data_IF_601779796914
#
_entry.id   IF_601779796914
#
_cell.length_a   1.000
_cell.length_b   1.000
_cell.length_c   1.000
_cell.angle_alpha   90.00
_cell.angle_beta   90.00
_cell.angle_gamma   90.00
#
_symmetry.space_group_name_H-M   'P 1'
#
loop_
_entity.id
_entity.type
_entity.pdbx_description
1 polymer ?
#
# COMPACT_ATOMS: atom_id res chain seq x y z
N UNK A 1 -45.60 22.01 -58.10
CA UNK A 1 -45.48 22.45 -57.67
C UNK A 1 -45.84 21.89 -55.96
N UNK A 2 -44.57 21.25 -55.35
CA UNK A 2 -44.94 20.56 -54.06
C UNK A 2 -45.54 20.93 -52.86
N UNK A 3 -46.62 21.03 -52.24
CA UNK A 3 -47.17 21.68 -51.23
C UNK A 3 -46.01 21.58 -49.97
N UNK A 4 -45.77 22.57 -49.56
CA UNK A 4 -44.79 22.13 -48.38
C UNK A 4 -45.65 22.04 -47.21
N UNK A 5 -44.86 21.43 -46.39
CA UNK A 5 -45.65 20.85 -44.99
C UNK A 5 -46.21 22.23 -44.34
N UNK A 6 -47.54 21.35 -44.00
CA UNK A 6 -48.46 22.60 -43.50
C UNK A 6 -48.70 22.62 -41.77
N UNK A 7 -49.03 23.74 -41.40
CA UNK A 7 -49.06 23.66 -39.70
C UNK A 7 -50.00 22.43 -38.91
N UNK A 8 -50.21 21.66 -39.06
CA UNK A 8 -50.56 19.87 -39.00
C UNK A 8 -49.26 19.49 -39.01
N UNK A 9 -48.31 19.33 -39.84
CA UNK A 9 -47.67 18.58 -39.45
C UNK A 9 -46.71 18.66 -38.61
N UNK A 10 -46.38 20.24 -38.46
CA UNK A 10 -45.79 20.95 -36.97
C UNK A 10 -45.95 20.88 -35.77
N UNK A 11 -47.44 20.94 -35.61
CA UNK A 11 -47.89 20.46 -34.35
C UNK A 11 -47.60 18.85 -34.39
N UNK A 12 -47.92 17.41 -34.91
CA UNK A 12 -47.61 16.12 -35.26
C UNK A 12 -46.31 16.40 -35.12
N UNK A 13 -45.36 16.98 -34.99
CA UNK A 13 -43.69 17.04 -34.95
C UNK A 13 -43.45 17.21 -33.43
N UNK A 14 -44.04 18.81 -32.84
CA UNK A 14 -44.33 18.89 -31.45
C UNK A 14 -44.38 17.76 -30.35
N UNK A 15 -46.08 17.28 -30.74
CA UNK A 15 -46.40 16.41 -30.07
C UNK A 15 -45.63 15.19 -29.61
N UNK A 16 -44.86 14.91 -31.22
CA UNK A 16 -44.42 13.65 -31.12
C UNK A 16 -43.10 13.44 -31.10
N UNK A 17 -42.19 14.60 -30.62
CA UNK A 17 -41.09 14.76 -29.66
C UNK A 17 -41.16 15.27 -28.25
N UNK A 18 -42.20 15.80 -28.04
CA UNK A 18 -42.59 15.80 -26.35
C UNK A 18 -42.97 14.36 -25.91
N UNK A 19 -43.94 13.09 -26.67
CA UNK A 19 -43.84 11.81 -26.26
C UNK A 19 -43.06 11.21 -26.50
N UNK A 20 -41.89 11.27 -26.95
CA UNK A 20 -40.82 10.52 -27.23
C UNK A 20 -39.68 11.21 -26.07
N UNK A 21 -39.46 12.44 -25.59
CA UNK A 21 -39.31 12.88 -24.26
C UNK A 21 -39.55 12.08 -22.82
N UNK A 22 -40.87 12.37 -23.27
CA UNK A 22 -41.78 11.74 -22.18
C UNK A 22 -41.59 10.31 -21.86
N UNK A 23 -41.52 9.86 -22.88
CA UNK A 23 -41.00 7.88 -22.91
C UNK A 23 -39.59 7.82 -22.65
N UNK A 24 -38.97 8.44 -22.45
CA UNK A 24 -37.27 8.40 -22.57
C UNK A 24 -37.22 9.02 -21.36
N UNK A 25 -38.11 9.41 -20.56
CA UNK A 25 -37.90 10.19 -19.64
C UNK A 25 -38.04 9.38 -18.70
N UNK A 26 -39.36 7.97 -18.42
CA UNK A 26 -39.95 6.87 -18.45
C UNK A 26 -39.16 5.98 -18.41
N UNK A 27 -38.67 5.99 -19.23
CA UNK A 27 -37.98 4.48 -19.41
C UNK A 27 -36.50 4.59 -18.77
N UNK A 28 -35.76 5.50 -18.63
CA UNK A 28 -34.92 5.61 -17.46
C UNK A 28 -35.26 5.91 -16.74
N UNK A 29 -36.15 6.33 -15.83
CA UNK A 29 -36.77 6.30 -14.24
C UNK A 29 -37.24 4.90 -14.54
N UNK A 30 -37.51 4.51 -15.12
CA UNK A 30 -37.72 2.73 -15.08
C UNK A 30 -36.81 1.66 -14.67
N UNK A 31 -35.69 2.32 -15.29
CA UNK A 31 -34.32 1.62 -15.55
C UNK A 31 -33.32 1.93 -14.30
N UNK A 32 -33.53 3.26 -13.70
CA UNK A 32 -32.74 3.68 -12.39
C UNK A 32 -33.44 2.51 -11.04
N UNK A 33 -34.85 2.61 -11.07
CA UNK A 33 -35.51 2.15 -10.71
C UNK A 33 -35.20 0.74 -9.91
N UNK A 34 -35.06 -0.05 -11.10
CA UNK A 34 -34.84 -1.07 -11.13
C UNK A 34 -33.36 -1.74 -10.78
N UNK A 35 -32.45 -0.46 -11.21
CA UNK A 35 -31.33 -0.56 -10.62
C UNK A 35 -30.58 -0.22 -9.35
N UNK A 36 -31.34 0.69 -9.29
CA UNK A 36 -31.41 0.78 -7.53
C UNK A 36 -31.78 -0.43 -6.50
N UNK A 37 -33.38 -1.03 -7.41
CA UNK A 37 -33.19 -2.81 -6.44
C UNK A 37 -32.07 -3.55 -6.41
N UNK A 38 -31.55 -3.45 -7.72
CA UNK A 38 -30.28 -4.55 -8.12
C UNK A 38 -29.48 -4.41 -7.11
N UNK A 39 -28.93 -2.85 -6.82
CA UNK A 39 -27.69 -2.72 -5.98
C UNK A 39 -28.29 -2.95 -4.52
N UNK A 40 -29.35 -2.92 -4.19
CA UNK A 40 -30.01 -3.21 -2.73
C UNK A 40 -29.96 -4.42 -2.34
N UNK A 41 -30.65 -5.56 -3.32
CA UNK A 41 -30.34 -6.64 -3.40
C UNK A 41 -28.57 -7.09 -3.08
N UNK A 42 -27.56 -6.48 -4.07
CA UNK A 42 -26.62 -6.80 -4.27
C UNK A 42 -26.03 -6.27 -2.66
N UNK A 43 -26.27 -5.42 -2.29
CA UNK A 43 -26.01 -4.91 -0.63
C UNK A 43 -25.88 -6.20 0.39
N UNK A 44 -27.29 -6.23 0.40
CA UNK A 44 -27.62 -7.37 1.29
C UNK A 44 -27.19 -8.75 1.13
N UNK A 45 -26.76 -9.19 -0.14
CA UNK A 45 -26.20 -10.33 -0.23
C UNK A 45 -24.62 -9.93 -0.22
N UNK A 46 -24.58 -9.31 -0.37
CA UNK A 46 -22.46 -9.11 -0.24
C UNK A 46 -22.57 -8.86 1.29
N UNK A 47 -23.13 -8.08 2.20
CA UNK A 47 -23.39 -7.87 3.54
C UNK A 47 -23.78 -8.74 4.19
N UNK A 48 -24.38 -10.13 3.76
CA UNK A 48 -24.38 -11.60 4.14
C UNK A 48 -23.44 -12.25 4.45
N UNK A 49 -22.45 -12.29 2.71
CA UNK A 49 -21.49 -12.86 2.24
C UNK A 49 -20.34 -12.70 3.47
N UNK A 50 -20.31 -11.06 3.71
CA UNK A 50 -19.18 -10.33 4.10
C UNK A 50 -19.07 -11.20 6.24
N UNK A 51 -20.38 -10.62 6.34
CA UNK A 51 -20.26 -11.38 7.70
C UNK A 51 -20.12 -12.90 8.03
N UNK A 52 -20.89 -13.65 7.16
CA UNK A 52 -20.64 -15.63 6.99
C UNK A 52 -19.04 -15.92 6.94
N UNK A 53 -18.26 -14.86 6.12
CA UNK A 53 -17.28 -15.32 5.67
C UNK A 53 -15.80 -14.71 6.36
N UNK A 54 -16.11 -13.65 7.35
CA UNK A 54 -15.24 -12.83 7.85
C UNK A 54 -14.27 -13.32 8.41
N UNK A 55 -14.16 -14.29 9.01
CA UNK A 55 -13.27 -14.81 10.25
C UNK A 55 -12.01 -15.48 8.17
N UNK A 56 -12.56 -16.08 7.36
CA UNK A 56 -11.92 -16.46 6.14
C UNK A 56 -11.17 -15.47 5.70
N UNK A 57 -11.95 -14.33 5.05
CA UNK A 57 -11.43 -13.33 4.65
C UNK A 57 -10.08 -12.55 5.25
N UNK A 58 -10.43 -12.52 6.94
CA UNK A 58 -9.19 -12.54 7.67
C UNK A 58 -8.09 -13.48 7.86
N UNK A 59 -8.28 -14.80 7.25
CA UNK A 59 -7.51 -15.62 7.66
C UNK A 59 -6.35 -16.11 6.21
N UNK A 60 -7.14 -16.20 4.84
CA UNK A 60 -7.01 -16.03 3.91
C UNK A 60 -6.98 -15.23 2.63
N UNK A 61 -5.32 -14.90 2.57
CA UNK A 61 -4.87 -13.79 1.82
C UNK A 61 -5.45 -13.44 0.41
N UNK A 62 -4.95 -14.82 0.01
CA UNK A 62 -5.69 -14.87 -1.50
C UNK A 62 -7.08 -14.41 -1.57
N UNK A 63 -8.10 -15.07 -0.54
CA UNK A 63 -9.53 -14.87 -0.56
C UNK A 63 -9.88 -13.06 0.03
N UNK A 64 -9.15 -12.75 0.78
CA UNK A 64 -8.80 -11.46 0.91
C UNK A 64 -9.29 -11.24 -0.35
N UNK A 65 -7.89 -11.02 -1.15
CA UNK A 65 -7.29 -10.32 -2.49
C UNK A 65 -8.74 -10.54 -3.26
N UNK A 66 -9.23 -11.29 -3.55
CA UNK A 66 -10.11 -11.69 -4.22
C UNK A 66 -11.48 -10.99 -4.27
N UNK A 67 -11.79 -11.40 -2.94
CA UNK A 67 -13.04 -10.06 -1.99
C UNK A 67 -12.42 -9.19 -2.42
N UNK A 68 -11.58 -8.17 -2.28
CA UNK A 68 -11.26 -6.53 -2.67
C UNK A 68 -11.35 -6.52 -3.71
N UNK A 69 -10.62 -7.43 -4.75
CA UNK A 69 -11.20 -7.01 -5.95
C UNK A 69 -12.17 -6.81 -6.54
N UNK A 70 -13.00 -8.01 -6.45
CA UNK A 70 -14.20 -7.85 -6.39
C UNK A 70 -15.29 -6.59 -6.07
N UNK A 71 -14.71 -6.20 -4.51
CA UNK A 71 -15.39 -5.06 -4.20
C UNK A 71 -14.69 -3.61 -5.45
N UNK A 72 -13.87 -3.34 -5.57
CA UNK A 72 -13.39 -2.64 -6.34
C UNK A 72 -13.80 -2.87 -8.10
N UNK A 73 -13.81 -3.72 -8.51
CA UNK A 73 -14.34 -3.75 -9.84
C UNK A 73 -16.14 -3.33 -10.08
N UNK A 74 -16.85 -3.20 -8.53
CA UNK A 74 -18.00 -2.74 -8.78
C UNK A 74 -18.17 -1.52 -8.19
N UNK A 75 -17.18 -0.63 -7.82
CA UNK A 75 -16.64 1.01 -7.18
C UNK A 75 -17.02 1.28 -6.26
N UNK A 76 -16.74 -0.07 -5.33
CA UNK A 76 -17.09 -0.43 -3.78
C UNK A 76 -15.80 -0.85 -3.16
N UNK A 77 -15.49 0.59 -2.32
CA UNK A 77 -14.03 0.58 -1.45
C UNK A 77 -14.09 -0.03 -0.29
N UNK A 78 -13.66 -1.23 -0.17
CA UNK A 78 -14.23 -1.84 1.66
C UNK A 78 -13.55 -1.43 2.82
N UNK A 79 -12.57 -0.32 1.92
CA UNK A 79 -11.67 0.22 3.55
C UNK A 79 -11.95 1.61 3.68
N UNK A 80 -12.75 2.42 2.78
CA UNK A 80 -13.10 3.71 2.57
C UNK A 80 -14.26 3.85 3.79
N UNK A 81 -13.61 3.87 4.69
CA UNK A 81 -14.54 4.74 6.33
C UNK A 81 -14.44 5.87 6.08
N UNK A 82 -15.77 6.53 6.82
CA UNK A 82 -15.87 7.79 6.93
C UNK A 82 -15.71 8.83 6.61
N UNK A 83 -14.92 8.91 5.27
CA UNK A 83 -15.05 9.87 4.62
C UNK A 83 -16.86 10.55 3.87
N UNK A 84 -17.04 11.44 5.12
CA UNK A 84 -18.36 12.43 5.49
C UNK A 84 -18.13 13.31 3.30
N UNK A 85 -17.51 13.33 2.78
CA UNK A 85 -17.24 13.80 2.06
C UNK A 85 -17.36 13.18 0.48
N UNK A 86 -17.15 12.05 0.53
CA UNK A 86 -17.21 10.74 -0.32
C UNK A 86 -18.62 10.53 -0.72
N UNK A 87 -19.01 11.68 -1.92
CA UNK A 87 -20.64 11.52 -2.24
C UNK A 87 -20.40 10.33 -3.13
N UNK A 88 -21.07 9.09 -2.67
CA UNK A 88 -21.90 7.69 -3.33
C UNK A 88 -21.61 6.66 -2.76
N UNK A 89 -22.04 5.53 -3.15
CA UNK A 89 -22.21 3.98 -2.75
C UNK A 89 -20.29 3.87 -1.83
N UNK A 90 -20.03 4.52 -1.52
CA UNK A 90 -18.27 4.49 -1.08
C UNK A 90 -18.17 4.12 0.10
N UNK A 91 -18.92 5.57 1.04
CA UNK A 91 -19.25 5.38 2.58
C UNK A 91 -20.01 4.53 3.07
N UNK A 92 -21.28 3.58 2.60
CA UNK A 92 -22.02 2.93 3.34
C UNK A 92 -21.47 1.51 3.37
N UNK A 93 -20.36 0.97 2.57
CA UNK A 93 -19.78 -0.11 2.71
C UNK A 93 -18.57 -0.64 3.55
N UNK A 94 -17.47 0.60 4.05
CA UNK A 94 -16.83 0.12 4.98
C UNK A 94 -17.36 -0.15 6.59
N UNK A 95 -18.32 0.58 6.90
CA UNK A 95 -18.81 0.63 7.87
C UNK A 95 -19.96 -0.77 8.13
N UNK A 96 -20.15 -1.13 6.55
CA UNK A 96 -21.18 -2.29 7.05
C UNK A 96 -20.51 -3.53 7.04
N UNK A 97 -19.47 -3.60 6.68
CA UNK A 97 -18.21 -4.97 6.31
C UNK A 97 -17.41 -5.31 7.51
N UNK A 98 -17.11 -3.95 8.20
CA UNK A 98 -16.32 -4.45 9.12
C UNK A 98 -14.46 -4.65 8.71
N UNK A 99 -14.54 -4.88 7.43
CA UNK A 99 -13.35 -5.05 7.20
C UNK A 99 -12.13 -3.97 7.27
N UNK A 100 -12.30 -2.74 7.61
CA UNK A 100 -11.77 -1.81 7.97
C UNK A 100 -10.95 -2.17 9.38
N UNK A 101 -11.80 -2.12 9.97
CA UNK A 101 -11.18 -2.65 11.50
C UNK A 101 -10.31 -3.54 11.45
N UNK A 102 -9.95 -4.57 11.01
CA UNK A 102 -8.57 -5.28 10.53
C UNK A 102 -7.39 -4.46 10.10
N UNK A 103 -7.33 -4.05 8.89
CA UNK A 103 -7.06 -2.89 8.30
C UNK A 103 -6.51 -1.67 8.42
N UNK A 104 -7.28 -1.41 9.53
CA UNK A 104 -7.25 0.16 10.66
C UNK A 104 -6.12 -0.45 12.17
N UNK A 105 -6.40 -1.82 12.70
CA UNK A 105 -5.52 -2.63 13.26
C UNK A 105 -4.56 -2.58 12.53
N UNK A 106 -4.37 -3.24 11.11
CA UNK A 106 -2.96 -3.28 10.87
C UNK A 106 -1.70 -2.12 10.71
N UNK A 107 -2.83 -1.23 10.21
CA UNK A 107 -2.36 0.34 10.33
C UNK A 107 -1.77 1.13 11.43
N UNK A 108 -2.54 0.44 12.55
CA UNK A 108 -1.65 0.84 13.79
C UNK A 108 -0.37 0.11 14.37
N UNK A 109 -0.43 -1.24 13.87
CA UNK A 109 0.81 -1.72 14.19
C UNK A 109 2.33 -1.25 12.68
N UNK A 110 1.48 -1.48 11.73
CA UNK A 110 2.51 -0.31 11.20
C UNK A 110 3.69 0.81 12.03
N UNK A 111 2.30 1.77 11.95
CA UNK A 111 2.72 2.35 12.52
C UNK A 111 3.86 2.51 14.17
N UNK A 112 3.41 1.72 15.34
CA UNK A 112 4.36 1.14 15.63
C UNK A 112 5.35 0.59 15.66
N UNK A 113 5.61 -0.38 14.91
CA UNK A 113 7.15 -0.56 14.24
C UNK A 113 7.69 0.41 13.70
N UNK A 114 7.41 1.35 12.86
CA UNK A 114 7.79 2.35 12.12
C UNK A 114 8.56 3.53 13.65
N UNK A 115 7.72 3.77 14.69
CA UNK A 115 7.92 4.43 15.73
C UNK A 115 9.11 3.92 16.26
N UNK A 116 9.20 2.50 16.95
CA UNK A 116 9.70 1.66 17.46
C UNK A 116 11.36 1.82 16.58
N UNK A 117 11.48 1.83 15.62
CA UNK A 117 12.37 1.53 14.84
C UNK A 117 13.19 2.47 13.85
N UNK A 118 12.56 4.09 14.22
CA UNK A 118 12.55 5.19 13.32
C UNK A 118 13.90 5.65 14.44
N UNK A 119 14.70 5.29 15.47
CA UNK A 119 16.09 5.51 16.24
C UNK A 119 16.83 4.36 15.52
N UNK A 120 16.85 3.99 14.76
CA UNK A 120 17.84 2.68 14.08
C UNK A 120 17.95 2.63 12.70
N UNK A 121 16.89 3.22 12.25
CA UNK A 121 16.51 2.97 11.07
C UNK A 121 16.03 4.65 9.66
N UNK A 122 16.25 5.62 10.64
CA UNK A 122 16.38 6.99 10.32
C UNK A 122 14.63 7.08 9.61
N UNK A 123 13.84 6.18 9.85
CA UNK A 123 12.43 6.34 9.30
C UNK A 123 11.80 5.74 8.24
N UNK A 124 13.07 4.96 7.58
CA UNK A 124 13.11 3.56 6.07
C UNK A 124 12.83 2.72 6.50
N UNK A 125 12.40 1.79 6.39
CA UNK A 125 12.17 0.42 6.76
C UNK A 125 11.59 -0.27 5.46
N UNK A 126 12.67 -1.66 4.76
CA UNK A 126 12.45 -2.55 3.72
C UNK A 126 10.61 -3.17 4.23
N UNK A 127 10.07 -3.54 2.74
CA UNK A 127 9.10 -3.82 3.38
C UNK A 127 8.38 -5.31 3.70
N UNK A 128 10.14 -6.22 3.24
CA UNK A 128 9.56 -7.59 4.01
C UNK A 128 10.22 -7.43 5.31
N UNK A 129 11.33 -6.72 5.93
CA UNK A 129 11.27 -6.58 7.61
C UNK A 129 9.96 -5.64 7.87
N UNK A 130 9.53 -5.15 7.46
CA UNK A 130 8.44 -4.39 8.18
C UNK A 130 7.09 -5.83 8.11
N UNK A 131 7.37 -6.25 7.10
CA UNK A 131 5.89 -7.43 7.10
C UNK A 131 6.40 -8.63 8.19
N UNK A 132 7.60 -8.99 8.35
CA UNK A 132 7.88 -9.62 9.55
C UNK A 132 8.17 -9.43 10.86
N UNK A 133 8.50 -7.97 11.33
CA UNK A 133 8.26 -7.28 12.18
C UNK A 133 6.29 -6.93 12.61
N UNK A 134 6.14 -6.94 11.64
CA UNK A 134 4.25 -6.79 12.22
C UNK A 134 4.02 -7.96 12.25
N UNK A 135 4.48 -8.99 11.74
CA UNK A 135 3.93 -10.83 11.69
C UNK A 135 4.12 -10.80 13.08
N UNK A 136 5.56 -10.79 13.63
CA UNK A 136 5.80 -10.83 15.25
C UNK A 136 5.23 -10.15 16.20
N UNK A 137 4.62 -9.10 15.82
CA UNK A 137 3.60 -7.93 16.60
C UNK A 137 2.34 -9.06 17.29
N UNK A 138 1.71 -9.62 16.33
CA UNK A 138 0.67 -10.76 16.21
C UNK A 138 0.74 -12.17 16.69
N UNK A 139 1.65 -12.37 16.21
CA UNK A 139 1.81 -13.97 16.83
C UNK A 139 2.88 -14.17 18.39
N UNK A 140 3.32 -12.94 18.33
CA UNK A 140 4.15 -12.86 19.31
C UNK A 140 5.47 -13.68 19.52
N UNK A 141 6.75 -13.58 20.15
CA UNK A 141 8.36 -13.79 19.85
C UNK A 141 8.08 -15.77 19.65
N UNK A 142 8.61 -15.53 18.24
CA UNK A 142 8.78 -16.99 17.74
C UNK A 142 10.00 -17.42 18.86
N UNK A 143 9.42 -17.78 19.98
CA UNK A 143 10.89 -18.96 20.79
C UNK A 143 11.27 -20.26 20.33
N UNK A 144 12.22 -21.22 19.49
CA UNK A 144 13.05 -22.14 19.14
C UNK A 144 11.85 -23.04 19.59
N UNK A 145 10.85 -23.06 20.05
CA UNK A 145 10.65 -24.40 21.23
C UNK A 145 10.35 -25.46 19.84
N UNK A 146 10.99 -26.72 20.25
CA UNK A 146 11.18 -28.37 19.86
C UNK A 146 9.68 -29.14 20.28
N UNK A 147 9.04 -28.24 20.12
CA UNK A 147 8.16 -29.15 20.60
C UNK A 147 6.90 -28.00 19.66
N UNK A 148 5.90 -28.56 18.35
CA UNK A 148 4.92 -28.42 17.39
C UNK A 148 3.42 -28.42 18.40
N UNK A 149 2.78 -27.50 19.08
CA UNK A 149 1.49 -27.39 18.96
C UNK A 149 0.91 -26.76 18.25
N UNK A 150 -0.23 -28.04 17.42
CA UNK A 150 -0.99 -27.63 16.63
C UNK A 150 -1.80 -26.23 16.49
N UNK A 151 -1.35 -25.47 17.94
CA UNK A 151 -2.43 -23.82 18.21
C UNK A 151 -1.32 -22.89 17.75
N UNK A 152 -0.05 -22.97 17.19
CA UNK A 152 0.43 -22.23 16.78
C UNK A 152 1.17 -22.41 15.34
N UNK A 153 0.82 -23.12 14.60
CA UNK A 153 0.38 -23.27 13.35
C UNK A 153 -0.65 -22.72 12.68
N UNK A 154 -1.62 -22.80 13.39
CA UNK A 154 -3.21 -21.73 13.11
C UNK A 154 -2.90 -20.17 13.21
N UNK A 155 -2.15 -19.94 14.46
CA UNK A 155 -1.92 -18.28 14.58
C UNK A 155 -1.29 -17.98 13.57
N UNK A 156 -0.20 -18.62 13.15
CA UNK A 156 0.83 -18.13 11.98
C UNK A 156 0.09 -18.12 10.71
N UNK A 157 -0.60 -18.95 10.25
CA UNK A 157 -1.53 -18.67 9.44
C UNK A 157 -2.88 -17.26 9.57
N UNK A 158 -3.23 -17.68 10.35
CA UNK A 158 -4.38 -16.79 10.61
C UNK A 158 -3.41 -15.05 10.85
N UNK A 159 -2.37 -15.24 11.43
CA UNK A 159 -1.75 -13.72 10.73
C UNK A 159 -0.77 -13.78 9.65
N UNK A 160 -0.81 -14.31 8.54
CA UNK A 160 -0.40 -14.33 7.38
C UNK A 160 -0.85 -12.75 6.17
N UNK A 161 0.18 -11.77 6.48
CA UNK A 161 0.25 -10.55 5.78
C UNK A 161 0.76 -10.30 4.30
N UNK A 162 0.11 -9.64 3.75
CA UNK A 162 0.92 -9.62 2.20
C UNK A 162 1.15 -8.23 2.16
N UNK A 163 1.99 -8.04 1.04
CA UNK A 163 2.98 -6.52 0.59
C UNK A 163 1.28 -5.75 0.05
N UNK A 164 0.19 -6.10 -0.17
CA UNK A 164 -0.77 -5.34 -0.87
C UNK A 164 -1.54 -4.88 0.53
N UNK A 165 -1.28 -5.72 1.82
CA UNK A 165 -1.79 -4.96 3.09
C UNK A 165 -1.45 -4.23 3.49
N UNK A 166 -0.24 -4.21 3.28
CA UNK A 166 0.69 -3.18 3.94
C UNK A 166 0.43 -1.77 3.05
N UNK A 167 0.88 -2.15 1.74
CA UNK A 167 0.30 -0.54 1.15
C UNK A 167 -1.35 -0.39 1.17
N UNK A 168 -2.07 -1.12 1.42
CA UNK A 168 -3.54 -0.75 1.41
C UNK A 168 -3.67 -0.26 2.66
N UNK A 169 -2.84 -0.33 4.14
CA UNK A 169 -2.82 0.22 4.95
C UNK A 169 -2.59 1.38 5.11
N UNK A 170 -1.37 1.60 4.74
CA UNK A 170 -0.42 2.75 4.66
C UNK A 170 -1.60 4.17 3.66
N UNK A 171 -2.05 3.29 2.91
CA UNK A 171 -2.82 4.44 1.88
C UNK A 171 -3.98 4.80 3.27
N UNK A 172 -4.41 4.18 3.60
CA UNK A 172 -5.79 4.21 4.79
C UNK A 172 -4.41 5.34 5.77
N UNK A 173 -3.69 5.71 6.05
CA UNK A 173 -2.69 6.32 6.90
C UNK A 173 -2.85 8.01 6.40
N UNK A 174 -2.88 8.38 5.31
CA UNK A 174 -2.63 8.90 4.11
C UNK A 174 -3.26 10.31 4.86
N UNK A 175 -4.78 10.26 5.13
CA UNK A 175 -5.86 11.42 5.45
C UNK A 175 -5.24 12.06 6.87
N UNK A 176 -4.09 11.32 7.53
CA UNK A 176 -3.64 11.90 8.70
C UNK A 176 -2.43 12.78 8.55
N UNK A 177 -2.09 12.91 7.36
CA UNK A 177 -0.82 13.54 7.12
C UNK A 177 0.69 13.41 7.62
N UNK A 178 0.90 11.73 8.07
CA UNK A 178 2.29 11.46 8.70
C UNK A 178 3.44 11.52 8.21
N UNK A 179 3.15 11.18 6.98
CA UNK A 179 4.46 11.04 5.86
C UNK A 179 4.89 10.03 5.49
N UNK A 180 3.48 9.04 5.88
CA UNK A 180 3.72 7.38 5.59
C UNK A 180 3.45 6.86 4.23
N UNK A 181 4.10 6.92 3.41
CA UNK A 181 4.61 6.40 1.71
C UNK A 181 5.23 5.35 1.85
N UNK A 182 4.80 4.21 0.16
CA UNK A 182 5.48 3.32 -0.33
C UNK A 182 6.28 4.25 -1.48
N UNK A 183 7.61 3.55 -1.30
CA UNK A 183 8.12 4.04 -2.38
C UNK A 183 9.37 2.64 -2.93
N UNK A 184 9.64 2.76 -4.08
CA UNK A 184 10.42 1.54 -4.82
C UNK A 184 11.69 1.92 -4.97
N UNK A 185 12.92 1.39 -4.74
CA UNK A 185 14.24 1.28 -5.39
C UNK A 185 14.77 0.84 -6.54
N UNK A 186 15.56 1.64 -7.26
CA UNK A 186 16.26 0.70 -9.08
C UNK A 186 15.22 0.45 -9.73
N UNK A 187 14.95 -0.78 -10.19
CA UNK A 187 13.64 -1.32 -11.38
C UNK A 187 12.22 -1.74 -11.02
N UNK A 188 12.17 -1.41 -9.36
CA UNK A 188 10.92 -1.56 -8.82
C UNK A 188 10.71 -2.43 -7.92
N UNK A 189 11.55 -3.84 -8.22
CA UNK A 189 11.53 -5.27 -7.67
C UNK A 189 11.67 -4.77 -5.81
N UNK A 190 12.36 -4.00 -5.30
CA UNK A 190 12.32 -3.60 -3.74
C UNK A 190 11.54 -2.40 -3.25
N UNK A 191 10.38 -2.74 -2.65
CA UNK A 191 9.45 -1.75 -1.93
C UNK A 191 10.22 -1.41 -0.97
N UNK A 192 10.19 -0.02 0.06
CA UNK A 192 10.42 0.54 1.45
C UNK A 192 9.16 1.43 2.00
N UNK A 193 8.99 1.31 3.23
CA UNK A 193 7.82 2.29 4.00
C UNK A 193 9.04 3.21 4.43
N UNK A 194 8.49 4.52 3.97
CA UNK A 194 8.98 5.86 4.88
C UNK A 194 7.74 5.94 5.94
N UNK A 195 8.37 6.40 6.96
CA UNK A 195 7.88 6.46 8.51
C UNK A 195 7.86 8.29 8.56
N UNK A 196 8.75 8.86 7.34
CA UNK A 196 9.20 10.62 8.10
C UNK A 196 8.67 11.29 7.11
N UNK A 197 7.76 12.55 7.33
CA UNK A 197 7.42 13.17 6.32
C UNK A 197 8.60 14.49 5.60
N UNK A 198 9.57 13.84 5.69
CA UNK A 198 10.81 14.31 4.75
C UNK A 198 10.90 13.93 3.53
N UNK A 199 10.89 13.94 2.49
CA UNK A 199 11.02 14.02 1.14
C UNK A 199 12.71 13.30 0.83
N UNK A 200 12.86 11.92 0.50
CA UNK A 200 14.15 11.03 0.45
C UNK A 200 14.53 11.95 -1.24
N UNK A 201 15.62 12.12 -0.93
CA UNK A 201 16.53 12.55 -2.59
C UNK A 201 16.74 11.22 -3.21
N UNK A 202 17.06 11.80 -4.28
CA UNK A 202 17.06 10.80 -5.34
C UNK A 202 18.58 10.31 -5.01
N UNK A 203 19.42 10.58 -4.77
CA UNK A 203 20.59 10.19 -3.84
C UNK A 203 20.71 9.36 -2.91
N UNK A 204 19.80 9.23 -2.11
CA UNK A 204 19.32 8.81 -0.67
C UNK A 204 18.84 7.27 -1.53
N UNK A 205 17.97 7.82 -2.43
CA UNK A 205 16.94 6.98 -2.59
C UNK A 205 18.14 5.95 -3.63
N UNK A 206 19.46 6.04 -4.11
CA UNK A 206 20.29 5.29 -5.02
C UNK A 206 21.26 4.80 -4.23
N UNK A 207 21.64 5.86 -2.46
CA UNK A 207 22.36 4.48 -1.63
C UNK A 207 21.63 3.60 -1.17
N UNK A 208 20.41 3.57 -0.81
CA UNK A 208 19.64 2.32 -0.14
C UNK A 208 19.20 1.25 -0.98
N UNK A 209 19.03 1.85 -2.06
CA UNK A 209 18.82 1.06 -3.59
C UNK A 209 20.40 -0.20 -3.71
N UNK A 210 21.60 0.47 -3.38
CA UNK A 210 22.76 -0.05 -3.43
C UNK A 210 22.56 -1.13 -2.07
N UNK A 211 22.70 -0.82 -1.17
CA UNK A 211 23.11 -1.19 -0.35
C UNK A 211 21.81 -2.96 -0.05
N UNK A 212 20.82 -2.35 -0.73
CA UNK A 212 19.20 -2.79 -0.50
C UNK A 212 19.47 -4.40 -1.69
N UNK A 213 20.29 -3.82 -2.85
CA UNK A 213 19.96 -4.79 -3.95
C UNK A 213 21.29 -6.02 -3.90
N UNK A 214 22.38 -5.92 -2.70
CA UNK A 214 23.07 -7.05 -2.78
C UNK A 214 24.33 -7.13 -3.72
N UNK A 215 24.04 -5.83 -4.65
CA UNK A 215 25.57 -5.46 -5.64
C UNK A 215 26.49 -4.88 -4.34
N UNK A 216 26.95 -4.58 -3.58
CA UNK A 216 27.68 -4.25 -2.53
C UNK A 216 28.51 -5.56 -1.58
N UNK A 217 28.60 -6.73 -2.77
CA UNK A 217 28.83 -7.93 -1.65
C UNK A 217 30.46 -8.62 -3.09
N UNK A 218 31.48 -7.89 -2.33
CA UNK A 218 32.45 -8.53 -1.99
C UNK A 218 32.44 -9.83 -1.23
N UNK A 219 32.07 -10.49 -1.60
CA UNK A 219 31.61 -11.67 -0.51
C UNK A 219 32.72 -12.68 0.07
N UNK A 220 33.54 -12.26 0.88
CA UNK A 220 33.74 -12.78 2.51
C UNK A 220 33.35 -12.78 3.08
N UNK A 221 32.67 -13.75 3.56
CA UNK A 221 31.86 -14.04 4.94
C UNK A 221 30.74 -13.13 5.35
N UNK A 222 29.86 -13.58 6.31
CA UNK A 222 28.52 -13.62 6.72
C UNK A 222 28.61 -11.90 7.28
N UNK A 223 28.86 -10.69 6.58
CA UNK A 223 28.62 -9.12 7.18
C UNK A 223 27.45 -8.93 6.16
N UNK A 224 27.04 -7.78 6.97
CA UNK A 224 25.90 -7.33 6.15
C UNK A 224 26.73 -6.11 5.04
N UNK A 225 25.37 -5.64 4.36
CA UNK A 225 25.90 -4.96 2.95
C UNK A 225 26.57 -3.82 3.97
N UNK A 226 27.64 -3.01 2.62
CA UNK A 226 28.03 -1.94 3.27
C UNK A 226 28.39 -1.61 2.25
N UNK A 227 28.61 0.21 2.56
CA UNK A 227 29.01 0.92 1.35
C UNK A 227 30.16 1.94 1.47
N UNK A 228 31.22 1.95 0.74
CA UNK A 228 32.35 3.09 1.04
C UNK A 228 31.74 4.53 -0.12
N UNK A 229 32.72 5.47 0.39
CA UNK A 229 33.36 6.89 -0.53
C UNK A 229 33.47 6.36 -1.93
N UNK A 230 34.43 5.20 -2.07
CA UNK A 230 34.83 4.83 -2.87
C UNK A 230 33.93 3.85 -4.19
N UNK A 231 33.46 2.94 -3.64
CA UNK A 231 32.60 2.20 -4.31
C UNK A 231 31.08 3.31 -4.79
N UNK A 232 30.84 4.21 -4.08
CA UNK A 232 30.43 5.61 -5.47
C UNK A 232 30.49 6.54 -5.66
N UNK A 233 32.09 6.83 -5.89
CA UNK A 233 32.70 7.38 -6.49
C UNK A 233 32.84 6.62 -7.95
N UNK A 234 33.02 4.83 -7.74
CA UNK A 234 33.75 3.98 -8.94
C UNK A 234 32.57 3.72 -9.94
N UNK A 235 31.70 3.64 -9.30
CA UNK A 235 29.93 3.76 -10.46
C UNK A 235 30.09 2.11 -11.36
N UNK A 236 29.45 1.21 -11.07
CA UNK A 236 29.74 -0.08 -11.45
C UNK A 236 28.71 -0.11 -13.56
N UNK A 237 27.73 0.87 -13.41
CA UNK A 237 26.90 1.13 -14.55
C UNK A 237 26.39 2.48 -14.90
N UNK A 238 26.61 3.83 -14.40
CA UNK A 238 26.34 4.90 -14.38
C UNK A 238 27.48 5.75 -13.54
N UNK A 239 27.90 7.12 -14.91
CA UNK A 239 28.97 7.47 -14.05
C UNK A 239 28.88 8.02 -12.47
N UNK A 240 29.77 7.20 -12.24
CA UNK A 240 30.58 7.31 -11.15
C UNK A 240 30.58 8.80 -10.30
N UNK A 241 30.00 8.94 -9.26
CA UNK A 241 29.86 10.50 -8.17
C UNK A 241 31.11 10.87 -8.22
N UNK A 242 30.99 12.20 -8.35
CA UNK A 242 32.22 13.16 -7.56
C UNK A 242 32.51 12.69 -6.04
N UNK A 243 33.62 12.88 -5.61
CA UNK A 243 33.70 12.22 -4.35
C UNK A 243 33.04 13.27 -3.34
N UNK A 244 33.09 14.65 -3.54
CA UNK A 244 32.53 15.56 -3.10
C UNK A 244 31.21 15.39 -2.76
N UNK A 245 30.50 15.04 -4.11
CA UNK A 245 28.55 14.37 -3.35
C UNK A 245 28.88 13.03 -2.68
N UNK A 246 29.61 12.02 -3.15
CA UNK A 246 29.68 11.17 -2.33
C UNK A 246 29.74 10.99 -0.87
N UNK A 247 30.57 12.03 -0.36
CA UNK A 247 30.72 12.61 0.96
C UNK A 247 29.73 13.11 1.56
N UNK A 248 29.44 14.12 0.81
CA UNK A 248 28.16 15.27 1.17
C UNK A 248 26.85 14.21 1.76
N UNK A 249 26.47 13.20 0.13
CA UNK A 249 25.20 12.49 0.60
C UNK A 249 25.70 11.14 2.23
N UNK A 250 26.59 10.83 2.02
CA UNK A 250 27.07 10.02 3.25
C UNK A 250 26.96 10.78 4.60
N UNK A 251 27.59 11.62 4.19
CA UNK A 251 27.77 12.43 5.26
C UNK A 251 25.88 13.06 6.22
N UNK A 252 25.31 13.04 5.33
CA UNK A 252 23.78 14.15 5.20
C UNK A 252 22.94 12.74 6.17
N UNK A 253 23.14 11.50 5.42
CA UNK A 253 22.50 10.48 5.69
C UNK A 253 22.95 9.72 7.19
N UNK A 254 24.29 10.30 7.33
CA UNK A 254 24.43 9.55 9.04
C UNK A 254 23.96 9.94 9.81
N UNK A 255 24.69 12.36 9.67
CA UNK A 255 24.67 12.32 10.80
C UNK A 255 22.90 13.29 11.16
N UNK A 256 22.66 13.72 10.03
CA UNK A 256 21.01 14.15 9.68
C UNK A 256 19.88 13.25 9.31
N UNK A 257 20.02 12.41 8.70
CA UNK A 257 18.96 11.86 8.33
C UNK A 257 18.73 10.35 9.69
N UNK A 258 20.01 9.99 10.05
CA UNK A 258 20.14 8.82 10.99
C UNK A 258 19.91 7.75 10.10
N UNK A 259 19.81 7.70 8.94
CA UNK A 259 19.97 6.21 8.15
C UNK A 259 20.91 5.09 7.44
N UNK A 260 22.29 5.69 7.87
CA UNK A 260 22.86 5.32 8.33
C UNK A 260 24.01 4.99 9.39
N UNK A 261 24.65 3.98 9.65
CA UNK A 261 25.62 3.18 10.63
C UNK A 261 27.11 3.67 9.93
N UNK A 262 28.23 4.62 10.52
CA UNK A 262 29.65 4.76 10.26
C UNK A 262 30.02 3.41 11.12
N UNK A 263 31.12 2.58 10.44
CA UNK A 263 32.22 2.11 11.05
C UNK A 263 33.36 2.28 10.47
N UNK A 264 34.23 3.16 11.75
CA UNK A 264 35.54 3.82 11.29
C UNK A 264 36.57 3.08 11.72
N UNK A 265 36.37 2.02 12.33
CA UNK A 265 37.39 0.80 12.65
C UNK A 265 38.15 0.34 11.04
N UNK A 266 37.23 0.16 10.38
CA UNK A 266 37.34 -0.02 8.76
C UNK A 266 37.72 0.44 8.10
N UNK A 267 39.13 0.26 7.14
CA UNK A 267 39.93 1.42 6.18
C UNK A 267 39.75 0.59 4.60
N UNK A 268 38.46 1.42 4.26
CA UNK A 268 38.15 2.99 4.46
C UNK A 268 37.10 2.72 5.22
N UNK A 269 36.45 4.14 5.76
CA UNK A 269 35.15 3.66 6.46
C UNK A 269 34.33 3.10 5.67
N UNK A 270 33.07 2.15 6.58
CA UNK A 270 32.12 1.91 6.12
C UNK A 270 31.07 2.03 6.70
N UNK A 271 29.94 2.04 5.54
CA UNK A 271 28.01 2.63 5.84
C UNK A 271 27.30 1.63 5.65
N UNK A 272 26.85 1.49 6.36
CA UNK A 272 25.91 0.20 6.45
C UNK A 272 24.43 0.96 6.90
N UNK A 273 23.58 0.38 6.24
CA UNK A 273 21.71 0.95 6.72
C UNK A 273 21.05 -0.64 7.37
N UNK A 274 20.35 -0.25 8.39
CA UNK A 274 19.75 -1.37 9.48
C UNK A 274 18.55 -0.78 8.72
N UNK A 275 18.25 -0.01 7.79
CA UNK A 275 16.70 -0.09 7.09
C UNK A 275 16.45 -1.48 6.45
N UNK A 276 17.92 -1.83 5.82
CA UNK A 276 17.74 -2.85 4.42
C UNK A 276 18.20 -4.56 4.69
N UNK A 277 18.33 -4.59 6.34
CA UNK A 277 18.93 -5.66 7.14
C UNK A 277 17.75 -6.55 6.57
N UNK A 278 17.79 -7.72 5.59
CA UNK A 278 16.87 -8.99 6.13
C UNK A 278 17.11 -9.89 6.88
N UNK A 279 17.02 -9.43 8.34
CA UNK A 279 17.27 -10.18 9.41
C UNK A 279 17.10 -11.63 9.15
N UNK A 280 18.75 -12.73 9.25
CA UNK A 280 18.57 -14.18 9.17
C UNK A 280 17.81 -14.82 10.20
#
# INVERSE_FOLDING_TARGET
MRRGPGIAALDRSLHSTTAFSTLGDDLTATQLTELRQQLELFSTSLRQFSSAHRQEIRKNPGFRHAFQKMCYSIGVDPLSSSSRNAGGLSGLWSDMLGLGDWQYELGVQIIDVCVSTRATNGGAIAMDDLIRRVTRLRTGPSRPTTALGKGKMEREKEAEITEEDIVRSIKMLAPLGCGYEVFSLGNGDQKMVRSVPRELDTDTMVVLGMLLSSAAMDRVGAELPFLTEESLAAGQKHRGWPRDRARAVLENMSLREGMLWIDEQAFPPRYYSLATLSAA
#
